data_IF_586509680453
#
_entry.id   IF_586509680453
#
_cell.length_a   1.000
_cell.length_b   1.000
_cell.length_c   1.000
_cell.angle_alpha   90.00
_cell.angle_beta   90.00
_cell.angle_gamma   90.00
#
_symmetry.space_group_name_H-M   'P 1'
#
loop_
_entity.id
_entity.type
_entity.pdbx_description
1 polymer ?
#
# COMPACT_ATOMS: atom_id res chain seq x y z
N UNK A 1 -3.68 0.73 -16.95
CA UNK A 1 -3.89 1.34 -15.81
C UNK A 1 -4.19 2.89 -16.00
N UNK A 2 -4.38 4.10 -16.61
CA UNK A 2 -5.26 5.28 -17.02
C UNK A 2 -6.44 4.83 -16.87
N UNK A 3 -7.08 4.26 -16.94
CA UNK A 3 -8.79 4.37 -16.31
C UNK A 3 -8.80 4.15 -14.69
N UNK A 4 -7.89 3.44 -14.09
CA UNK A 4 -8.25 3.65 -12.46
C UNK A 4 -7.77 4.88 -11.99
N UNK A 5 -6.57 5.33 -12.85
CA UNK A 5 -6.03 6.61 -12.04
C UNK A 5 -6.85 7.70 -12.44
N UNK A 6 -7.51 7.97 -13.62
CA UNK A 6 -8.52 8.85 -13.77
C UNK A 6 -9.95 8.89 -12.80
N UNK A 7 -10.01 7.50 -12.59
CA UNK A 7 -11.66 7.16 -11.36
C UNK A 7 -11.38 7.51 -10.16
N UNK A 8 -9.89 7.64 -9.66
CA UNK A 8 -8.98 7.97 -8.54
C UNK A 8 -8.42 9.90 -8.38
N UNK A 9 -8.78 10.31 -9.63
CA UNK A 9 -8.10 11.81 -9.80
C UNK A 9 -6.81 11.52 -9.32
N UNK A 10 -6.08 10.73 -9.87
CA UNK A 10 -4.63 10.23 -9.83
C UNK A 10 -3.61 10.59 -10.77
N UNK A 11 -2.81 11.42 -10.50
CA UNK A 11 -1.59 11.39 -11.60
C UNK A 11 -0.34 10.31 -12.06
N UNK A 12 0.05 10.02 -12.96
CA UNK A 12 1.53 9.14 -12.87
C UNK A 12 2.47 9.44 -12.07
N UNK A 13 2.46 10.99 -11.45
CA UNK A 13 3.29 11.23 -10.38
C UNK A 13 3.08 10.84 -9.13
N UNK A 14 1.82 11.01 -8.72
CA UNK A 14 1.15 10.37 -7.49
C UNK A 14 1.45 9.51 -7.28
N UNK A 15 1.70 8.35 -7.91
CA UNK A 15 1.72 7.05 -8.07
C UNK A 15 2.97 6.29 -8.42
N UNK A 16 3.67 5.76 -7.07
CA UNK A 16 5.08 5.13 -7.40
C UNK A 16 4.42 3.92 -8.85
N UNK A 17 4.73 4.40 -9.74
CA UNK A 17 4.77 2.94 -10.71
C UNK A 17 6.09 2.10 -10.89
N UNK A 18 6.55 2.14 -9.87
CA UNK A 18 8.07 1.37 -9.65
C UNK A 18 7.37 -0.05 -8.33
N UNK A 19 6.57 0.33 -7.70
CA UNK A 19 5.59 -0.25 -6.78
C UNK A 19 4.49 -1.29 -7.56
N UNK A 20 3.90 -0.07 -8.26
CA UNK A 20 3.03 -0.87 -9.39
C UNK A 20 1.79 -1.30 -8.63
N UNK A 21 0.48 -1.21 -9.13
CA UNK A 21 -0.42 -1.66 -8.70
C UNK A 21 -0.51 -3.57 -8.36
N UNK A 22 -0.87 -3.14 -6.70
CA UNK A 22 -1.11 -5.14 -6.47
C UNK A 22 -2.32 -5.44 -6.22
N UNK A 23 -2.45 -6.53 -7.10
CA UNK A 23 -3.74 -7.33 -6.72
C UNK A 23 -3.78 -7.75 -5.47
N UNK A 24 -4.77 -7.53 -4.94
CA UNK A 24 -5.08 -7.70 -2.83
C UNK A 24 -6.19 -9.19 -3.04
N UNK A 25 -6.76 -8.88 -3.82
CA UNK A 25 -7.94 -9.76 -4.15
C UNK A 25 -8.77 -9.56 -5.41
N UNK A 26 -8.31 -10.15 -6.57
CA UNK A 26 -9.25 -9.87 -8.11
C UNK A 26 -9.73 -10.52 -8.00
N UNK A 27 -10.38 -11.50 -7.41
CA UNK A 27 -11.88 -12.03 -7.37
C UNK A 27 -13.17 -10.99 -6.70
N UNK A 28 -12.39 -10.53 -6.36
CA UNK A 28 -13.56 -9.42 -5.21
C UNK A 28 -12.85 -7.82 -5.89
N UNK A 29 -12.05 -8.33 -7.12
CA UNK A 29 -11.66 -6.72 -7.78
C UNK A 29 -11.21 -5.61 -6.99
N UNK A 30 -10.02 -6.23 -5.50
CA UNK A 30 -9.38 -5.70 -4.52
C UNK A 30 -8.30 -4.91 -5.15
N UNK A 31 -7.67 -3.78 -5.41
CA UNK A 31 -6.57 -3.28 -5.65
C UNK A 31 -5.57 -3.01 -4.43
N UNK A 32 -4.58 -2.28 -4.63
CA UNK A 32 -3.89 -1.77 -3.64
C UNK A 32 -2.61 -1.10 -4.32
N UNK A 33 -2.76 0.31 -4.07
CA UNK A 33 -1.64 1.22 -4.73
C UNK A 33 -0.94 1.96 -3.76
N UNK A 34 0.50 1.81 -4.02
CA UNK A 34 0.73 3.31 -3.65
C UNK A 34 1.31 4.10 -3.56
N UNK A 35 0.59 5.56 -3.16
CA UNK A 35 0.71 6.74 -3.59
C UNK A 35 1.17 7.46 -2.55
N UNK A 36 1.67 8.77 -3.31
CA UNK A 36 2.24 10.02 -2.02
C UNK A 36 1.05 10.42 -1.05
N UNK A 37 1.83 10.69 0.13
CA UNK A 37 0.94 11.24 1.24
C UNK A 37 0.16 13.04 0.60
N UNK A 38 0.82 13.36 -0.40
CA UNK A 38 -0.22 14.65 -0.89
C UNK A 38 -1.57 13.83 -1.85
N UNK A 39 -1.42 12.93 -2.23
CA UNK A 39 -2.61 12.46 -3.11
C UNK A 39 -3.02 11.34 -2.10
N UNK A 40 -2.90 11.07 -0.55
CA UNK A 40 -3.43 10.36 0.15
C UNK A 40 -4.68 10.96 0.80
N UNK A 41 -3.52 12.19 1.10
CA UNK A 41 -4.70 13.34 1.61
C UNK A 41 -5.74 13.62 0.74
N UNK A 42 -6.34 14.07 -0.40
CA UNK A 42 -6.77 14.64 -0.99
C UNK A 42 -8.34 13.20 -1.62
N UNK A 43 -7.67 11.44 -0.99
CA UNK A 43 -8.42 10.92 -2.02
C UNK A 43 -9.42 10.85 0.04
N UNK A 44 -8.72 11.02 0.99
CA UNK A 44 -9.66 10.78 2.26
C UNK A 44 -10.53 11.32 2.52
N UNK A 45 -10.52 12.28 1.13
CA UNK A 45 -11.44 13.76 1.83
C UNK A 45 -12.92 13.00 0.45
N UNK A 46 -13.22 12.60 -0.88
CA UNK A 46 -13.74 12.42 -1.44
C UNK A 46 -14.92 10.90 -1.37
N UNK A 47 -14.79 10.38 -0.24
CA UNK A 47 -15.60 9.36 0.25
C UNK A 47 -15.87 7.90 -0.74
N UNK A 48 -15.26 8.08 -1.40
CA UNK A 48 -15.40 7.34 -3.28
C UNK A 48 -14.99 5.74 -2.91
N UNK A 49 -15.32 5.42 -1.26
CA UNK A 49 -15.02 3.55 -1.15
C UNK A 49 -13.60 3.60 -0.84
N UNK A 50 -12.44 4.31 -0.77
CA UNK A 50 -10.84 3.86 -0.78
C UNK A 50 -10.84 4.02 0.41
N UNK A 51 -9.87 3.25 0.76
CA UNK A 51 -9.62 3.01 1.94
C UNK A 51 -8.04 3.33 2.36
N UNK A 52 -7.62 4.42 2.84
CA UNK A 52 -6.06 4.95 3.29
C UNK A 52 -5.87 3.87 4.21
N UNK A 53 -4.38 3.36 3.60
CA UNK A 53 -3.69 2.19 4.90
C UNK A 53 -1.91 3.02 4.86
N UNK A 54 -1.64 3.12 6.54
CA UNK A 54 -0.28 3.76 6.34
C UNK A 54 0.33 2.33 5.26
N UNK A 55 1.77 3.07 5.45
CA UNK A 55 3.03 1.75 4.49
C UNK A 55 4.41 2.29 5.23
N UNK A 56 4.14 1.57 6.23
CA UNK A 56 5.41 1.52 7.53
C UNK A 56 6.22 1.08 6.98
N UNK A 57 7.83 1.68 6.57
CA UNK A 57 9.15 0.76 6.74
C UNK A 57 9.31 -0.54 7.51
N UNK A 58 8.73 -1.74 7.04
CA UNK A 58 9.29 -3.17 7.33
C UNK A 58 10.69 -3.44 7.87
N UNK A 59 11.02 -2.40 9.48
CA UNK A 59 12.21 -2.75 10.55
C UNK A 59 12.42 -4.14 10.52
N UNK A 60 13.63 -3.97 10.85
CA UNK A 60 14.28 -5.70 11.72
C UNK A 60 13.07 -5.64 12.87
N UNK A 61 12.56 -6.84 12.78
CA UNK A 61 11.22 -7.43 13.70
C UNK A 61 12.54 -7.43 15.00
N UNK A 62 12.16 -6.70 16.32
CA UNK A 62 12.42 -7.09 18.07
C UNK A 62 12.23 -8.24 17.89
N UNK A 63 12.88 -9.13 17.05
CA UNK A 63 12.61 -10.53 17.51
C UNK A 63 13.52 -10.93 18.59
N UNK A 64 13.59 -10.75 19.69
CA UNK A 64 13.94 -11.70 20.68
C UNK A 64 14.47 -13.30 19.81
N UNK A 65 15.17 -13.28 19.10
CA UNK A 65 15.43 -14.85 18.64
C UNK A 65 15.80 -15.57 19.74
N UNK A 66 14.85 -16.16 20.48
CA UNK A 66 15.10 -17.07 21.58
C UNK A 66 16.26 -18.21 20.92
N UNK A 67 17.74 -18.06 21.08
CA UNK A 67 18.58 -18.72 20.78
C UNK A 67 18.06 -20.39 21.31
N UNK A 68 17.95 -20.90 20.37
CA UNK A 68 17.60 -22.43 20.68
C UNK A 68 19.24 -23.04 21.57
N UNK A 69 19.15 -23.08 22.39
CA UNK A 69 20.48 -23.63 23.06
C UNK A 69 20.44 -24.75 22.65
N UNK A 70 22.06 -25.58 23.07
CA UNK A 70 21.93 -26.67 22.05
C UNK A 70 22.41 -27.61 23.34
N UNK A 71 21.41 -28.90 23.50
CA UNK A 71 20.97 -29.52 24.38
C UNK A 71 22.41 -30.11 24.42
N UNK A 72 22.93 -30.10 25.94
CA UNK A 72 24.48 -30.65 26.19
C UNK A 72 23.55 -32.20 27.02
#
# INVERSE_FOLDING_TARGET
MDAALRELHLTADDVDTAYGLVAVDPEQGLYALRVTDAAAARMGTDGSGVQVFADPRIGPGNGSVRDPRPRA
#
